data_IF_906846573838
#
_entry.id   IF_906846573838
#
_cell.length_a   1.000
_cell.length_b   1.000
_cell.length_c   1.000
_cell.angle_alpha   90.00
_cell.angle_beta   90.00
_cell.angle_gamma   90.00
#
_symmetry.space_group_name_H-M   'P 1'
#
loop_
_entity.id
_entity.type
_entity.pdbx_description
1 polymer ?
#
# COMPACT_ATOMS: atom_id res chain seq x y z
N UNK A 1 -2.91 -9.69 16.45
CA UNK A 1 -1.81 -8.58 17.08
C UNK A 1 -0.14 -9.11 16.54
N UNK A 2 -0.09 -10.21 16.41
CA UNK A 2 1.85 -10.37 16.60
C UNK A 2 1.64 -9.80 14.68
N UNK A 3 1.52 -10.11 14.12
CA UNK A 3 1.29 -9.66 12.44
C UNK A 3 1.35 -8.09 12.85
N UNK A 4 1.22 -7.11 13.49
CA UNK A 4 0.96 -5.70 14.03
C UNK A 4 2.14 -5.56 15.21
N UNK A 5 2.82 -6.35 15.48
CA UNK A 5 3.66 -6.49 16.81
C UNK A 5 5.07 -6.45 15.81
N UNK A 6 5.22 -7.51 14.56
CA UNK A 6 5.69 -7.37 13.91
C UNK A 6 6.42 -6.07 12.99
N UNK A 7 5.23 -5.78 12.25
CA UNK A 7 5.29 -4.32 11.65
C UNK A 7 5.95 -3.14 12.46
N UNK A 8 5.41 -3.23 13.70
CA UNK A 8 5.53 -2.15 14.32
C UNK A 8 7.08 -2.28 14.99
N UNK A 9 7.83 -2.94 15.23
CA UNK A 9 9.04 -3.28 15.96
C UNK A 9 10.08 -3.16 14.39
N UNK A 10 9.67 -3.50 12.93
CA UNK A 10 10.26 -2.77 11.74
C UNK A 10 10.07 -1.44 11.69
N UNK A 11 8.79 -0.49 11.83
CA UNK A 11 8.27 0.69 11.41
C UNK A 11 9.58 2.11 12.87
N UNK A 12 9.01 0.81 13.71
CA UNK A 12 10.01 1.83 14.92
C UNK A 12 11.70 1.34 15.14
N UNK A 13 12.32 0.73 14.83
CA UNK A 13 13.65 0.02 14.61
C UNK A 13 14.02 1.43 13.35
N UNK A 14 13.12 1.43 12.40
CA UNK A 14 13.48 1.79 11.20
C UNK A 14 13.55 3.71 11.74
N UNK A 15 12.22 4.53 12.22
CA UNK A 15 12.44 5.87 12.97
C UNK A 15 13.67 5.94 13.70
N UNK A 16 13.67 5.12 14.70
CA UNK A 16 14.94 5.38 15.43
C UNK A 16 16.60 5.51 14.45
N UNK A 17 16.92 4.15 13.83
CA UNK A 17 17.82 4.14 13.22
C UNK A 17 18.56 5.27 12.53
N UNK A 18 17.32 5.83 11.40
CA UNK A 18 17.36 6.60 10.49
C UNK A 18 17.92 8.24 10.69
N UNK A 19 17.73 8.98 11.78
CA UNK A 19 18.42 9.77 12.60
C UNK A 19 19.70 9.79 12.47
N UNK A 20 19.85 8.37 13.53
CA UNK A 20 21.10 8.37 13.99
C UNK A 20 22.12 7.59 12.96
N UNK A 21 21.95 6.94 11.35
CA UNK A 21 22.67 7.35 10.69
C UNK A 21 23.30 8.58 9.80
N UNK A 22 21.81 8.88 9.37
CA UNK A 22 21.89 9.93 8.44
C UNK A 22 22.26 11.77 9.26
N UNK A 23 22.33 11.58 10.44
CA UNK A 23 22.26 13.10 11.28
C UNK A 23 23.56 12.56 12.39
N UNK A 24 23.73 11.74 12.78
CA UNK A 24 24.98 11.18 13.47
C UNK A 24 25.71 11.02 13.20
N UNK A 25 26.03 9.52 12.48
CA UNK A 25 26.78 9.08 11.83
C UNK A 25 27.20 9.94 10.36
N UNK A 26 26.64 10.92 10.15
CA UNK A 26 27.11 11.88 8.95
C UNK A 26 27.25 11.00 7.65
N UNK A 27 26.17 9.84 7.77
CA UNK A 27 26.06 8.81 5.89
C UNK A 27 25.22 9.12 5.12
N UNK A 28 24.12 10.17 5.59
CA UNK A 28 23.23 10.73 4.41
C UNK A 28 22.19 9.28 3.96
N UNK A 29 22.29 9.33 2.49
CA UNK A 29 21.70 8.39 1.96
C UNK A 29 21.95 6.78 2.47
N UNK A 30 23.39 6.75 2.28
CA UNK A 30 23.79 5.38 2.56
C UNK A 30 23.24 4.95 4.19
N UNK A 31 23.71 5.80 4.56
CA UNK A 31 22.88 6.00 6.64
C UNK A 31 20.88 5.46 6.50
N UNK A 32 20.73 5.78 5.62
CA UNK A 32 19.30 5.48 5.69
C UNK A 32 18.92 3.96 4.79
N UNK A 33 19.61 3.84 3.97
CA UNK A 33 19.45 2.25 3.67
C UNK A 33 20.15 1.65 4.33
N UNK A 34 21.10 1.69 5.00
CA UNK A 34 21.57 0.50 6.57
C UNK A 34 20.59 0.63 7.45
N UNK A 35 19.55 1.83 7.55
CA UNK A 35 18.47 1.94 8.41
C UNK A 35 17.43 0.89 8.34
N UNK A 36 17.21 0.71 6.87
CA UNK A 36 15.97 0.37 6.85
C UNK A 36 16.72 -1.70 6.51
N UNK A 37 17.77 -1.55 6.20
CA UNK A 37 18.05 -3.24 6.40
C UNK A 37 18.21 -3.89 7.64
N UNK A 38 18.82 -3.02 8.38
CA UNK A 38 18.54 -3.44 9.74
C UNK A 38 17.18 -3.68 10.54
N UNK A 39 16.82 -2.81 10.38
CA UNK A 39 15.36 -2.80 10.81
C UNK A 39 14.58 -4.49 10.17
N UNK A 40 14.54 -4.31 8.93
CA UNK A 40 13.89 -5.51 8.33
C UNK A 40 14.69 -7.00 8.97
N UNK A 41 16.14 -6.49 8.73
CA UNK A 41 16.62 -8.00 9.88
C UNK A 41 15.78 -8.02 11.42
N UNK A 42 15.89 -7.23 11.50
CA UNK A 42 15.16 -7.20 13.22
C UNK A 42 13.70 -7.76 13.25
N UNK A 43 13.27 -7.45 12.58
CA UNK A 43 11.69 -7.93 11.97
C UNK A 43 11.79 -9.80 11.44
N UNK A 44 12.72 -9.69 11.08
CA UNK A 44 13.47 -11.17 10.55
C UNK A 44 13.19 -11.92 11.55
N UNK A 45 14.66 -11.74 12.38
CA UNK A 45 14.36 -12.42 13.74
C UNK A 45 13.55 -12.51 14.87
N UNK A 46 13.01 -10.97 14.44
CA UNK A 46 11.71 -11.62 15.51
C UNK A 46 10.80 -12.48 15.20
N UNK A 47 10.46 -12.28 13.81
CA UNK A 47 9.81 -13.50 13.20
C UNK A 47 10.09 -14.87 13.33
N UNK A 48 10.76 -15.10 12.79
CA UNK A 48 11.78 -16.39 13.04
C UNK A 48 11.89 -17.09 14.47
N UNK A 49 12.57 -16.13 15.43
CA UNK A 49 12.31 -16.55 16.69
C UNK A 49 10.52 -16.81 17.09
N UNK A 50 9.69 -16.18 16.42
CA UNK A 50 8.25 -16.97 16.78
C UNK A 50 7.98 -17.61 16.35
N UNK A 51 8.16 -18.18 15.19
CA UNK A 51 7.75 -19.70 14.20
C UNK A 51 8.87 -20.62 14.92
N UNK A 52 9.77 -20.06 15.90
CA UNK A 52 10.35 -21.33 16.28
C UNK A 52 9.71 -21.73 18.08
N UNK A 53 9.02 -20.30 18.31
CA UNK A 53 8.50 -20.50 20.07
C UNK A 53 7.90 -21.82 19.87
N UNK A 54 7.37 -22.05 21.11
CA UNK A 54 6.23 -22.79 21.52
C UNK A 54 4.33 -22.40 21.39
N UNK A 55 4.17 -21.32 20.90
CA UNK A 55 2.64 -20.71 20.96
C UNK A 55 2.25 -20.55 19.69
N UNK A 56 3.10 -21.49 18.71
CA UNK A 56 2.91 -20.93 17.32
C UNK A 56 2.29 -22.49 17.16
N UNK A 57 1.15 -22.40 16.21
CA UNK A 57 0.06 -23.58 15.39
C UNK A 57 0.92 -24.29 14.25
N UNK A 58 1.60 -23.09 13.80
CA UNK A 58 2.93 -23.28 12.69
C UNK A 58 3.93 -23.60 12.77
N UNK A 59 4.48 -24.89 12.96
CA UNK A 59 6.41 -25.10 13.01
C UNK A 59 6.83 -25.20 11.40
N UNK A 60 7.83 -24.27 11.75
CA UNK A 60 8.77 -25.09 10.22
C UNK A 60 9.82 -26.49 10.95
N UNK A 61 9.77 -27.18 10.12
CA UNK A 61 10.38 -28.32 10.00
C UNK A 61 10.98 -28.38 8.88
N UNK A 62 12.49 -29.14 8.98
CA UNK A 62 13.16 -28.96 7.73
C UNK A 62 12.56 -30.08 6.41
N UNK A 63 11.56 -30.81 6.97
CA UNK A 63 11.09 -31.74 5.98
C UNK A 63 9.84 -31.64 5.25
N UNK A 64 9.34 -30.28 5.71
CA UNK A 64 8.32 -29.22 4.92
C UNK A 64 9.31 -28.34 3.69
N UNK A 65 10.62 -28.37 3.80
CA UNK A 65 11.04 -27.58 3.02
C UNK A 65 11.26 -28.04 1.20
N UNK A 66 10.70 -29.48 1.23
CA UNK A 66 10.60 -29.99 -0.24
C UNK A 66 8.74 -29.92 -0.55
N UNK A 67 8.72 -28.57 -1.61
CA UNK A 67 7.46 -28.41 -1.58
C UNK A 67 6.51 -29.39 -2.97
N UNK A 68 5.68 -29.95 -3.06
CA UNK A 68 4.94 -30.29 -4.30
C UNK A 68 4.85 -29.46 -4.97
N UNK A 69 5.14 -29.42 -6.09
CA UNK A 69 5.09 -28.26 -7.67
C UNK A 69 3.56 -28.41 -7.52
N UNK A 70 2.45 -29.14 -7.19
CA UNK A 70 0.79 -29.46 -7.29
C UNK A 70 0.87 -28.09 -6.26
N UNK A 71 1.33 -27.65 -5.18
CA UNK A 71 0.88 -26.68 -4.11
C UNK A 71 2.04 -25.06 -4.73
N UNK A 72 2.88 -24.97 -5.55
CA UNK A 72 3.62 -24.39 -6.07
C UNK A 72 2.87 -23.64 -7.21
N UNK A 73 2.61 -24.20 -7.81
CA UNK A 73 1.70 -23.79 -9.65
C UNK A 73 1.08 -22.85 -8.86
N UNK A 74 -0.32 -23.19 -7.98
CA UNK A 74 -1.68 -21.95 -8.10
C UNK A 74 -0.71 -20.79 -7.44
N UNK A 75 0.07 -21.02 -6.63
CA UNK A 75 0.51 -19.99 -5.52
C UNK A 75 1.56 -18.89 -6.52
N UNK A 76 1.88 -19.57 -7.38
CA UNK A 76 2.99 -18.62 -8.83
C UNK A 76 1.97 -17.98 -9.75
N UNK A 77 0.95 -18.45 -10.61
CA UNK A 77 -0.17 -18.19 -11.01
C UNK A 77 -0.98 -16.89 -10.85
N UNK A 78 -1.43 -17.26 -9.02
CA UNK A 78 -1.54 -16.13 -8.16
C UNK A 78 -0.72 -14.72 -7.87
N UNK A 79 0.41 -15.12 -7.45
CA UNK A 79 1.41 -14.28 -7.87
C UNK A 79 1.94 -13.40 -8.98
N UNK A 80 1.76 -14.49 -10.05
CA UNK A 80 1.88 -13.74 -11.98
C UNK A 80 0.94 -12.69 -11.72
N UNK A 81 -0.32 -13.27 -11.51
CA UNK A 81 -1.29 -11.85 -11.63
C UNK A 81 -0.70 -10.78 -11.62
N UNK A 82 -0.78 -10.61 -9.95
CA UNK A 82 -0.15 -9.51 -9.37
C UNK A 82 1.03 -9.04 -9.97
N UNK A 83 1.96 -9.57 -10.34
CA UNK A 83 3.09 -9.06 -11.28
C UNK A 83 3.02 -8.55 -12.60
N UNK A 84 2.29 -9.17 -13.25
CA UNK A 84 1.90 -8.10 -14.41
C UNK A 84 1.18 -6.94 -13.93
N UNK A 85 -0.07 -7.03 -13.20
CA UNK A 85 -0.53 -5.81 -12.70
C UNK A 85 0.28 -4.30 -11.92
N UNK A 86 1.51 -4.76 -11.43
CA UNK A 86 2.34 -3.72 -10.94
C UNK A 86 3.46 -3.41 -11.86
N UNK A 87 3.74 -4.67 -12.60
CA UNK A 87 4.59 -4.23 -13.93
C UNK A 87 4.18 -3.45 -14.76
N UNK A 88 2.89 -3.46 -15.40
CA UNK A 88 1.88 -2.55 -16.07
C UNK A 88 1.95 -1.22 -15.44
N UNK A 89 1.64 -1.10 -14.31
CA UNK A 89 1.89 -0.02 -13.92
C UNK A 89 3.06 0.81 -13.50
N UNK A 90 4.35 0.26 -13.56
CA UNK A 90 5.31 0.70 -14.03
C UNK A 90 5.39 1.11 -14.94
N UNK A 91 5.00 0.50 -16.62
CA UNK A 91 5.02 1.00 -17.63
C UNK A 91 4.47 2.12 -17.57
N UNK A 92 2.95 2.36 -17.49
CA UNK A 92 2.61 3.17 -17.42
C UNK A 92 3.19 4.93 -17.24
N UNK A 93 3.86 4.71 -15.79
CA UNK A 93 4.15 5.65 -14.62
C UNK A 93 5.39 6.19 -15.95
N UNK A 94 6.41 5.06 -16.58
CA UNK A 94 7.74 5.51 -17.32
C UNK A 94 7.00 6.55 -18.22
N UNK A 95 6.27 5.77 -18.96
CA UNK A 95 5.47 6.32 -20.53
C UNK A 95 4.81 7.63 -20.25
N UNK A 96 4.28 7.79 -18.78
CA UNK A 96 3.36 9.06 -18.25
C UNK A 96 4.24 10.49 -18.20
N UNK A 97 5.64 9.90 -17.74
CA UNK A 97 6.52 10.77 -17.22
C UNK A 97 7.29 11.02 -18.13
N UNK A 98 7.48 10.67 -18.96
CA UNK A 98 8.08 11.09 -20.36
C UNK A 98 7.47 11.89 -21.24
N UNK A 99 6.02 11.20 -21.18
CA UNK A 99 5.03 12.40 -22.15
C UNK A 99 4.90 13.59 -21.58
N UNK A 100 5.13 13.96 -20.14
CA UNK A 100 4.76 15.10 -19.03
C UNK A 100 6.35 15.57 -19.79
N UNK A 101 7.41 15.04 -19.49
CA UNK A 101 9.18 15.79 -19.62
C UNK A 101 8.91 16.93 -21.22
N UNK A 102 7.86 15.56 -22.37
CA UNK A 102 8.56 15.98 -23.32
C UNK A 102 7.28 17.33 -23.75
N UNK A 103 6.19 17.71 -23.39
CA UNK A 103 5.33 18.34 -23.74
C UNK A 103 4.72 19.53 -22.58
N UNK A 104 4.94 18.98 -21.12
CA UNK A 104 4.59 20.03 -20.49
C UNK A 104 5.97 20.30 -19.48
N UNK A 105 7.07 20.09 -20.07
CA UNK A 105 8.39 20.68 -19.39
C UNK A 105 8.51 20.03 -17.21
N UNK A 106 9.60 20.61 -16.87
CA UNK A 106 9.90 20.03 -15.30
C UNK A 106 8.37 20.65 -14.75
N UNK A 107 8.01 21.58 -15.12
CA UNK A 107 6.62 22.08 -14.13
C UNK A 107 5.18 20.99 -13.84
N UNK A 108 5.32 20.43 -15.55
CA UNK A 108 4.11 19.14 -15.16
C UNK A 108 4.95 18.21 -14.49
N UNK A 109 5.89 17.80 -14.74
CA UNK A 109 6.60 16.28 -14.08
C UNK A 109 6.68 17.05 -12.80
N UNK A 110 6.91 18.49 -12.05
CA UNK A 110 6.77 18.80 -10.52
C UNK A 110 5.31 18.51 -10.07
N UNK A 111 4.78 18.73 -10.94
CA UNK A 111 2.87 18.81 -10.39
C UNK A 111 2.72 17.27 -10.35
N UNK A 112 2.76 16.10 -11.15
CA UNK A 112 2.82 14.49 -11.60
C UNK A 112 3.27 14.14 -10.16
N UNK A 113 4.55 14.74 -9.73
CA UNK A 113 5.25 14.04 -8.13
C UNK A 113 3.93 13.98 -6.85
N UNK A 114 3.95 15.65 -7.30
CA UNK A 114 2.98 16.22 -5.69
C UNK A 114 1.60 15.24 -5.98
N UNK A 115 1.00 15.09 -7.28
CA UNK A 115 -0.30 14.47 -7.39
C UNK A 115 -0.16 12.81 -7.18
N UNK A 116 1.10 12.33 -7.16
CA UNK A 116 1.21 10.55 -6.91
C UNK A 116 1.59 10.98 -5.33
N UNK A 117 1.88 11.69 -4.95
CA UNK A 117 2.14 11.94 -3.48
C UNK A 117 0.67 11.34 -2.84
N UNK A 118 -0.23 12.96 -3.37
CA UNK A 118 -1.22 13.00 -2.51
C UNK A 118 -1.73 11.36 -2.83
N UNK A 119 -1.94 10.87 -4.02
CA UNK A 119 -2.76 10.12 -4.25
C UNK A 119 -2.18 8.59 -3.47
N UNK A 120 -0.82 8.57 -3.62
CA UNK A 120 -0.44 7.44 -2.50
C UNK A 120 -0.89 8.28 -1.02
N UNK A 121 -0.66 8.74 -0.67
CA UNK A 121 -1.53 9.21 0.72
C UNK A 121 -2.71 8.82 0.84
N UNK A 122 -3.61 9.60 0.25
CA UNK A 122 -4.85 8.82 0.15
C UNK A 122 -4.82 7.41 0.09
N UNK A 123 -4.41 6.49 -0.68
CA UNK A 123 -4.62 4.89 -0.62
C UNK A 123 -4.25 4.67 0.35
N UNK A 124 -3.29 4.85 1.24
CA UNK A 124 -3.17 4.42 2.60
C UNK A 124 -3.70 3.72 3.32
N UNK A 125 -4.50 4.64 3.92
CA UNK A 125 -5.53 4.09 5.11
C UNK A 125 -6.57 3.34 4.45
N UNK A 126 -7.06 3.94 3.16
CA UNK A 126 -7.78 2.49 1.94
C UNK A 126 -7.45 0.99 2.10
N UNK A 127 -6.44 1.17 1.34
CA UNK A 127 -5.79 -0.19 2.07
C UNK A 127 -5.35 -0.96 3.23
N UNK A 128 -4.90 -0.09 3.63
CA UNK A 128 -5.45 -0.69 5.49
C UNK A 128 -6.07 -1.34 6.38
N UNK A 129 -7.26 -0.41 5.36
CA UNK A 129 -8.66 -1.15 5.76
C UNK A 129 -9.28 -2.04 4.91
N UNK A 130 -8.58 -2.46 3.82
CA UNK A 130 -9.04 -3.25 2.75
C UNK A 130 -8.58 -4.60 3.34
N UNK A 131 -6.76 -4.48 3.86
CA UNK A 131 -5.94 -5.93 4.05
C UNK A 131 -6.63 -6.16 5.45
N UNK A 132 -7.28 -5.34 6.16
CA UNK A 132 -7.57 -5.74 7.42
C UNK A 132 -8.73 -6.31 7.16
N UNK A 133 -10.01 -6.51 6.28
CA UNK A 133 -10.65 -7.37 6.53
C UNK A 133 -10.82 -8.49 5.70
N UNK A 134 -9.55 -8.42 4.99
CA UNK A 134 -8.73 -9.55 4.38
C UNK A 134 -9.57 -11.35 4.72
N UNK A 135 -8.71 -11.11 5.90
CA UNK A 135 -8.75 -12.58 6.97
C UNK A 135 -10.09 -13.32 7.31
N UNK A 136 -10.96 -11.46 7.76
CA UNK A 136 -12.56 -12.04 8.25
C UNK A 136 -13.06 -12.64 7.05
N UNK A 137 -13.13 -12.08 5.90
CA UNK A 137 -13.82 -12.81 4.56
C UNK A 137 -13.56 -13.76 4.33
N UNK A 138 -12.07 -14.11 4.23
CA UNK A 138 -11.50 -15.51 3.67
C UNK A 138 -11.93 -16.87 4.54
N UNK A 139 -12.15 -16.29 6.05
CA UNK A 139 -12.23 -17.37 7.29
C UNK A 139 -13.50 -17.31 6.89
N UNK A 140 -14.50 -16.91 7.05
CA UNK A 140 -16.35 -16.77 7.18
C UNK A 140 -16.41 -17.45 5.85
N UNK A 141 -15.76 -17.19 4.70
CA UNK A 141 -16.44 -17.82 3.45
C UNK A 141 -15.77 -19.28 3.22
N UNK A 142 -14.71 -19.38 3.97
CA UNK A 142 -14.03 -21.04 3.87
C UNK A 142 -15.23 -21.35 4.95
N UNK A 143 -15.49 -20.73 6.03
CA UNK A 143 -16.63 -21.86 6.96
C UNK A 143 -17.84 -21.80 6.66
N UNK A 144 -18.17 -21.43 5.51
CA UNK A 144 -19.71 -21.42 4.87
C UNK A 144 -20.71 -20.13 5.12
N UNK A 145 -20.14 -19.36 6.15
CA UNK A 145 -20.65 -18.22 6.82
C UNK A 145 -21.49 -17.51 6.40
N UNK A 146 -22.57 -17.28 4.60
CA UNK A 146 -22.44 -16.42 3.65
C UNK A 146 -23.16 -15.18 4.43
N UNK A 147 -23.69 -15.16 5.80
CA UNK A 147 -24.62 -13.91 6.42
C UNK A 147 -23.27 -13.05 6.96
N UNK A 148 -22.01 -13.45 7.62
CA UNK A 148 -21.23 -13.20 7.86
C UNK A 148 -20.32 -12.39 7.20
N UNK A 149 -19.94 -12.85 5.94
CA UNK A 149 -19.45 -12.13 4.18
C UNK A 149 -20.14 -11.22 4.00
N UNK A 150 -21.11 -11.38 3.76
CA UNK A 150 -22.42 -10.53 3.35
C UNK A 150 -21.87 -9.27 4.24
N UNK A 151 -22.11 -9.33 5.42
CA UNK A 151 -22.42 -8.59 6.47
C UNK A 151 -20.73 -7.58 6.49
N UNK A 152 -19.42 -8.35 6.67
CA UNK A 152 -18.50 -7.51 6.51
C UNK A 152 -18.19 -6.88 5.12
N UNK A 153 -18.47 -7.66 4.09
CA UNK A 153 -18.55 -6.54 3.06
C UNK A 153 -18.95 -5.16 2.72
N UNK A 154 -20.42 -5.39 3.33
CA UNK A 154 -21.42 -4.18 3.35
C UNK A 154 -20.60 -3.08 4.48
N UNK A 155 -20.18 -3.86 5.56
CA UNK A 155 -19.40 -2.71 6.15
C UNK A 155 -18.55 -2.04 5.62
N UNK A 156 -17.39 -3.30 4.88
CA UNK A 156 -16.03 -2.17 4.13
C UNK A 156 -16.32 -1.64 3.31
N UNK A 157 -17.05 -2.08 2.46
CA UNK A 157 -17.65 -1.18 1.19
C UNK A 157 -18.74 0.33 1.98
N UNK A 158 -18.94 0.70 3.08
CA UNK A 158 -19.59 1.51 3.32
C UNK A 158 -18.64 2.69 3.96
N UNK A 159 -17.84 1.96 4.77
CA UNK A 159 -15.97 2.67 5.94
C UNK A 159 -15.12 2.99 4.40
N UNK A 160 -14.98 2.38 3.10
CA UNK A 160 -14.57 2.78 2.28
C UNK A 160 -14.81 3.87 1.25
N UNK A 161 -16.47 3.65 0.91
CA UNK A 161 -16.42 5.05 0.58
C UNK A 161 -16.89 6.14 1.45
N UNK A 162 -17.54 6.18 2.52
CA UNK A 162 -17.60 7.32 3.88
C UNK A 162 -15.65 8.14 3.19
N UNK A 163 -15.15 6.91 3.31
CA UNK A 163 -13.70 7.45 3.53
C UNK A 163 -13.15 8.25 1.49
N UNK A 164 -13.70 8.06 1.08
CA UNK A 164 -13.22 8.33 -0.41
C UNK A 164 -13.61 9.48 -0.84
N UNK A 165 -15.27 9.68 0.07
CA UNK A 165 -16.16 10.61 -0.68
C UNK A 165 -15.76 12.09 0.41
N UNK A 166 -15.19 11.84 1.71
CA UNK A 166 -14.84 13.01 2.43
C UNK A 166 -13.41 13.45 1.79
N UNK A 167 -12.46 12.91 1.22
CA UNK A 167 -11.02 12.86 0.76
C UNK A 167 -11.42 13.46 -0.27
N UNK A 168 -12.34 13.38 -0.93
CA UNK A 168 -12.76 13.54 -2.13
C UNK A 168 -12.67 14.80 -2.06
N UNK A 169 -14.09 14.93 -0.93
CA UNK A 169 -14.42 16.55 -1.17
C UNK A 169 -13.68 17.48 -0.45
N UNK A 170 -12.56 16.86 0.41
CA UNK A 170 -11.37 17.80 0.51
C UNK A 170 -10.83 17.98 -0.06
N UNK A 171 -10.31 17.35 -0.78
CA UNK A 171 -9.23 17.91 -2.19
C UNK A 171 -9.70 18.60 -2.99
N UNK A 172 -10.99 18.80 -3.48
CA UNK A 172 -11.78 20.02 -3.96
C UNK A 172 -12.41 21.07 -3.43
N UNK A 173 -12.29 20.54 -2.41
CA UNK A 173 -12.62 22.19 -1.44
C UNK A 173 -11.15 22.75 -1.31
N UNK A 174 -10.05 21.98 -1.36
CA UNK A 174 -8.75 22.82 -0.59
C UNK A 174 -7.97 22.13 -1.55
N UNK A 175 -7.57 22.40 -2.77
CA UNK A 175 -6.58 21.87 -3.82
C UNK A 175 -5.07 22.56 -2.90
N UNK A 176 -5.40 23.73 -3.27
CA UNK A 176 -4.39 24.89 -2.98
C UNK A 176 -3.63 24.34 -1.56
N UNK A 177 -4.59 24.28 -0.94
CA UNK A 177 -3.96 23.36 0.80
C UNK A 177 -2.68 22.34 0.30
N UNK A 178 -3.55 21.53 -0.27
CA UNK A 178 -2.28 20.16 -0.90
C UNK A 178 -0.95 20.54 -1.61
N UNK A 179 -1.30 21.17 -2.54
CA UNK A 179 -0.38 21.69 -3.29
C UNK A 179 0.73 22.83 -3.04
N UNK A 180 0.16 23.26 -1.42
CA UNK A 180 1.17 24.00 -0.74
C UNK A 180 1.75 23.70 0.32
N UNK A 181 1.75 22.19 0.81
CA UNK A 181 2.42 21.22 1.55
C UNK A 181 3.68 20.79 0.84
N UNK A 182 4.06 20.56 -0.31
CA UNK A 182 4.79 20.32 -0.96
C UNK A 182 5.71 20.90 -1.82
N UNK A 183 5.03 22.45 -2.27
CA UNK A 183 6.10 23.45 -2.74
C UNK A 183 5.76 24.93 -2.10
N UNK A 184 6.85 25.61 -2.89
CA UNK A 184 6.12 27.37 -2.03
C UNK A 184 6.46 27.99 -3.64
N UNK A 185 6.48 27.08 -4.41
CA UNK A 185 6.28 27.72 -6.15
C UNK A 185 4.85 28.20 -6.15
N UNK A 186 4.80 29.56 -6.78
CA UNK A 186 3.44 30.05 -6.67
C UNK A 186 2.40 29.17 -8.45
N UNK A 187 3.42 29.20 -9.39
CA UNK A 187 3.60 28.70 -10.51
C UNK A 187 3.07 27.35 -10.33
N UNK A 188 3.93 26.47 -9.66
CA UNK A 188 3.63 25.37 -9.38
C UNK A 188 2.57 24.73 -8.63
N UNK A 189 2.39 25.51 -7.77
CA UNK A 189 0.88 25.90 -6.44
C UNK A 189 -0.36 25.83 -7.51
N UNK A 190 -0.60 26.70 -8.37
CA UNK A 190 -1.53 26.93 -8.94
C UNK A 190 -1.85 25.95 -10.73
N UNK A 191 -0.49 25.34 -10.77
CA UNK A 191 -1.07 24.46 -12.18
C UNK A 191 -1.34 23.08 -11.37
N UNK A 192 -0.74 22.73 -10.30
CA UNK A 192 -1.07 21.40 -9.10
C UNK A 192 -2.23 21.46 -8.45
N UNK A 193 -2.95 23.01 -8.65
CA UNK A 193 -4.46 22.72 -7.52
C UNK A 193 -5.18 22.48 -9.11
N UNK A 194 -4.92 23.16 -9.89
CA UNK A 194 -5.95 22.67 -10.90
C UNK A 194 -6.20 21.24 -11.47
N UNK A 195 -4.67 20.34 -11.88
CA UNK A 195 -4.31 19.38 -11.78
C UNK A 195 -5.04 18.19 -11.22
N UNK A 196 -4.74 18.34 -9.70
CA UNK A 196 -5.53 17.89 -8.82
C UNK A 196 -7.03 17.97 -8.89
N UNK A 197 -7.30 18.72 -8.97
CA UNK A 197 -9.16 18.82 -9.26
C UNK A 197 -9.47 17.65 -10.41
N UNK A 198 -8.87 17.74 -11.47
CA UNK A 198 -9.03 16.91 -12.56
C UNK A 198 -8.20 15.45 -12.47
N UNK A 199 -7.35 14.98 -11.55
CA UNK A 199 -6.68 14.17 -11.69
C UNK A 199 -7.38 12.90 -10.09
N UNK A 200 -8.33 13.87 -9.44
CA UNK A 200 -8.91 13.21 -8.15
C UNK A 200 -10.18 12.95 -8.59
N UNK A 201 -10.85 13.41 -9.55
CA UNK A 201 -11.96 13.60 -9.67
C UNK A 201 -12.70 12.27 -9.42
N UNK A 202 -11.98 11.37 -9.90
CA UNK A 202 -12.45 9.70 -9.68
C UNK A 202 -12.55 9.69 -8.52
N UNK A 203 -11.82 9.82 -7.34
CA UNK A 203 -11.34 9.59 -6.25
C UNK A 203 -12.46 8.61 -5.39
N UNK A 204 -13.56 9.53 -5.61
CA UNK A 204 -15.23 8.88 -4.99
C UNK A 204 -15.12 7.10 -5.16
N UNK A 205 -14.90 7.13 -6.29
CA UNK A 205 -15.10 5.60 -6.70
C UNK A 205 -14.04 4.73 -6.27
N UNK A 206 -13.02 5.10 -6.14
CA UNK A 206 -12.17 4.12 -5.23
C UNK A 206 -12.48 3.23 -3.82
N UNK A 207 -13.32 3.88 -3.70
CA UNK A 207 -13.76 2.79 -2.56
C UNK A 207 -14.47 1.71 -2.71
N UNK A 208 -15.53 2.06 -3.85
CA UNK A 208 -16.18 1.27 -4.51
C UNK A 208 -14.88 -0.27 -5.17
N UNK A 209 -14.09 0.35 -5.92
CA UNK A 209 -13.05 -0.57 -6.56
C UNK A 209 -12.31 -1.25 -5.21
N UNK A 210 -11.37 -0.72 -4.60
CA UNK A 210 -10.86 -1.54 -3.52
C UNK A 210 -11.55 -2.36 -2.28
N UNK A 211 -13.00 -2.21 -2.20
CA UNK A 211 -13.47 -2.82 -1.53
C UNK A 211 -14.02 -4.29 -2.56
N UNK A 212 -14.39 -4.18 -3.48
CA UNK A 212 -14.83 -4.99 -4.43
C UNK A 212 -13.75 -6.51 -4.92
N UNK A 213 -12.50 -5.63 -5.01
CA UNK A 213 -10.95 -6.49 -5.38
C UNK A 213 -11.14 -6.89 -4.19
N UNK A 214 -10.68 -6.30 -2.84
CA UNK A 214 -10.63 -7.15 -1.31
C UNK A 214 -11.43 -8.00 -1.69
N UNK A 215 -12.69 -8.56 -1.75
CA UNK A 215 -13.50 -9.44 -1.60
C UNK A 215 -12.95 -10.35 -2.72
N UNK A 216 -13.15 -10.46 -4.20
CA UNK A 216 -13.09 -10.93 -4.82
C UNK A 216 -11.15 -11.75 -4.47
N UNK A 217 -10.34 -11.39 -3.85
CA UNK A 217 -9.40 -11.77 -3.72
C UNK A 217 -9.19 -12.97 -2.19
N UNK A 218 -10.04 -12.13 -1.40
CA UNK A 218 -10.88 -13.13 -0.07
C UNK A 218 -11.66 -14.41 -0.94
N UNK A 219 -12.39 -14.58 -1.99
CA UNK A 219 -12.65 -15.34 -1.78
C UNK A 219 -12.12 -16.65 -2.68
N UNK A 220 -10.47 -15.93 -3.07
CA UNK A 220 -9.41 -17.03 -4.17
C UNK A 220 -10.28 -16.93 -5.78
N UNK A 221 -11.13 -15.98 -5.76
CA UNK A 221 -11.64 -15.70 -7.23
C UNK A 221 -11.27 -14.18 -8.01
N UNK A 222 -9.67 -14.27 -7.85
CA UNK A 222 -8.71 -13.51 -8.50
C UNK A 222 -8.65 -13.45 -9.85
N UNK A 223 -9.12 -13.91 -10.34
CA UNK A 223 -8.88 -14.64 -12.27
C UNK A 223 -10.37 -14.15 -13.17
#
# INVERSE_FOLDING_TARGET
>A
NIGMVTVMIGAVSNIVLDPIFIFGLHMGVRGAALATIISQCVSCVWVVAFLFGKKTILRLKAKNFFVSPKIILPCITLGLATFIMQSSESVISVCFNSSLLKYGGDIAVGAMTILTSVMQFAMLPLNGISQGSQPILSYNYGAGNSERVRKTFKLLLAVCLTYSFLLWGFIELFPQGFARMFSSDAALIDFTAHALRIYCAVLCLFGIQMSCQMAFVSIGSAL
#
